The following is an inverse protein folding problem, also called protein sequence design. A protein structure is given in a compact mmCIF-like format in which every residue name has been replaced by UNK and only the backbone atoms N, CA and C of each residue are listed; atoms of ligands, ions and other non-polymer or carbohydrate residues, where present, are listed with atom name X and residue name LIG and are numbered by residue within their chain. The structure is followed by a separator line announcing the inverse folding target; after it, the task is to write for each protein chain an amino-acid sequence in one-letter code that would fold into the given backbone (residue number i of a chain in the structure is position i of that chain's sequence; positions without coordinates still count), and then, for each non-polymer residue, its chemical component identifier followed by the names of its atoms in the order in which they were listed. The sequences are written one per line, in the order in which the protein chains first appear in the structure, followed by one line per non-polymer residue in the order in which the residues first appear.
data_IF_336515110612
#
_entry.id   IF_336515110612
#
_cell.length_a   1.000
_cell.length_b   1.000
_cell.length_c   1.000
_cell.angle_alpha   90.00
_cell.angle_beta   90.00
_cell.angle_gamma   90.00
#
_symmetry.space_group_name_H-M   'P 1'
#
loop_
_entity.id
_entity.type
_entity.pdbx_description
1 polymer ?
#
# COMPACT_ATOMS: atom_id res chain seq x y z
N UNK A 1 3.07 47.05 -16.00
CA UNK A 1 4.07 46.07 -14.76
C UNK A 1 5.70 46.92 -14.67
N UNK A 2 5.83 47.41 -13.80
CA UNK A 2 7.08 47.52 -13.34
C UNK A 2 8.32 46.36 -12.76
N UNK A 3 8.85 46.19 -13.56
CA UNK A 3 10.13 45.02 -13.65
C UNK A 3 10.93 45.11 -12.47
N UNK A 4 10.62 44.27 -11.10
CA UNK A 4 11.79 44.36 -9.79
C UNK A 4 13.09 44.06 -10.62
N UNK A 5 13.49 44.68 -11.84
CA UNK A 5 14.88 44.55 -12.30
C UNK A 5 15.99 44.58 -11.96
N UNK A 6 16.26 44.94 -10.70
CA UNK A 6 17.17 45.54 -10.18
C UNK A 6 17.85 44.92 -8.90
N UNK A 7 17.35 43.44 -8.94
CA UNK A 7 17.62 42.33 -7.78
C UNK A 7 18.09 41.12 -8.51
N UNK A 8 18.14 40.79 -9.93
CA UNK A 8 18.45 39.33 -10.71
C UNK A 8 19.88 39.61 -10.70
N UNK A 9 20.44 38.51 -10.42
CA UNK A 9 21.92 38.07 -11.17
C UNK A 9 21.84 37.86 -12.22
N UNK A 10 23.06 37.76 -12.79
CA UNK A 10 23.25 37.17 -14.45
C UNK A 10 22.71 35.59 -14.78
N UNK A 11 22.90 34.96 -13.88
CA UNK A 11 22.46 32.95 -13.88
C UNK A 11 20.85 33.68 -13.93
N UNK A 12 20.16 34.29 -13.33
CA UNK A 12 18.85 34.52 -13.47
C UNK A 12 18.31 35.15 -14.56
N UNK A 13 19.26 35.88 -15.51
CA UNK A 13 19.24 36.67 -16.63
C UNK A 13 19.13 35.90 -17.49
N UNK A 14 20.05 35.05 -17.52
CA UNK A 14 20.45 34.00 -18.16
C UNK A 14 19.02 33.05 -18.58
N UNK A 15 18.72 32.47 -17.64
CA UNK A 15 17.75 31.96 -17.62
C UNK A 15 16.44 32.67 -18.09
N UNK A 16 16.13 33.84 -17.92
CA UNK A 16 15.43 34.17 -18.36
C UNK A 16 15.07 34.75 -19.68
N UNK A 17 16.42 34.75 -20.46
CA UNK A 17 16.44 35.21 -21.92
C UNK A 17 16.63 33.87 -22.61
N UNK A 18 17.02 33.07 -21.96
CA UNK A 18 17.08 31.86 -22.94
C UNK A 18 15.89 31.47 -23.50
N UNK A 19 16.41 31.08 -24.77
CA UNK A 19 15.20 30.70 -25.94
C UNK A 19 15.08 29.46 -26.40
N UNK A 20 15.91 28.38 -25.79
CA UNK A 20 16.04 27.00 -26.26
C UNK A 20 14.61 26.51 -25.61
N UNK A 21 13.91 25.52 -26.80
CA UNK A 21 12.69 24.87 -26.68
C UNK A 21 12.45 24.18 -25.19
N UNK A 22 13.31 23.77 -25.13
CA UNK A 22 13.40 22.91 -23.30
C UNK A 22 14.61 23.35 -22.51
N UNK A 23 14.34 24.11 -21.41
CA UNK A 23 15.15 24.61 -20.60
C UNK A 23 14.90 24.07 -19.15
N UNK A 24 16.20 23.13 -18.28
CA UNK A 24 15.77 22.63 -17.08
C UNK A 24 17.16 23.91 -16.49
N UNK A 25 15.96 24.23 -14.64
CA UNK A 25 16.70 25.03 -14.38
C UNK A 25 16.98 24.97 -12.98
N UNK A 26 18.26 24.28 -12.62
CA UNK A 26 18.45 24.20 -11.30
C UNK A 26 19.23 24.94 -10.07
N UNK A 27 18.27 25.29 -9.08
CA UNK A 27 18.20 25.99 -8.50
C UNK A 27 18.26 25.32 -6.74
N UNK A 28 18.87 25.89 -5.76
CA UNK A 28 18.83 26.12 -4.39
C UNK A 28 17.43 26.34 -3.32
N UNK A 29 17.18 26.13 -2.15
CA UNK A 29 16.26 26.81 -1.60
C UNK A 29 16.62 28.29 -1.52
N UNK A 30 15.97 29.30 -1.23
CA UNK A 30 15.86 30.45 -1.34
C UNK A 30 16.65 31.22 -2.42
N UNK A 31 17.43 30.47 -3.55
CA UNK A 31 17.61 31.16 -4.81
C UNK A 31 16.95 31.61 -5.71
N UNK A 32 15.46 32.20 -5.19
CA UNK A 32 14.84 33.05 -6.21
C UNK A 32 14.53 32.35 -7.31
N UNK A 33 14.19 31.17 -7.45
CA UNK A 33 13.31 30.56 -8.58
C UNK A 33 11.72 31.04 -8.69
N UNK A 34 10.56 31.23 -8.15
CA UNK A 34 9.73 31.68 -8.35
C UNK A 34 9.83 33.58 -8.66
N UNK A 35 10.77 33.73 -8.72
CA UNK A 35 11.22 35.24 -9.31
C UNK A 35 11.81 35.52 -10.45
N UNK A 36 12.50 34.14 -10.82
CA UNK A 36 13.06 34.04 -11.75
C UNK A 36 11.89 33.38 -12.70
N UNK A 37 11.18 32.77 -12.37
CA UNK A 37 9.97 32.00 -13.09
C UNK A 37 8.91 33.13 -13.65
N UNK A 38 8.55 33.95 -12.41
CA UNK A 38 7.70 35.37 -12.61
C UNK A 38 8.21 35.99 -13.62
N UNK A 39 9.58 36.85 -13.92
CA UNK A 39 10.32 37.62 -14.35
C UNK A 39 10.43 36.84 -15.75
N UNK A 40 10.26 35.68 -16.16
CA UNK A 40 10.36 35.08 -17.40
C UNK A 40 9.26 34.87 -17.90
N UNK A 41 8.07 34.90 -17.30
CA UNK A 41 6.55 34.74 -17.42
C UNK A 41 6.81 36.38 -17.76
N UNK A 42 7.00 37.55 -17.42
CA UNK A 42 6.72 39.33 -17.56
C UNK A 42 7.43 39.39 -18.65
N UNK A 43 8.54 38.95 -18.84
CA UNK A 43 9.66 39.00 -20.35
C UNK A 43 8.77 38.67 -21.43
N UNK A 44 8.47 37.33 -21.09
CA UNK A 44 7.72 36.64 -22.82
C UNK A 44 6.30 37.49 -22.81
N UNK A 45 5.58 37.87 -21.65
CA UNK A 45 4.37 38.56 -22.66
C UNK A 45 4.79 40.11 -22.76
N UNK A 46 6.21 40.58 -22.41
CA UNK A 46 5.90 41.99 -23.05
C UNK A 46 7.26 42.11 -23.97
N UNK A 47 8.39 41.66 -23.95
CA UNK A 47 9.54 41.42 -24.59
C UNK A 47 9.35 40.88 -25.98
N UNK A 48 8.55 39.22 -26.00
CA UNK A 48 8.31 38.92 -26.81
C UNK A 48 7.00 38.74 -27.00
N UNK A 49 5.84 39.54 -26.90
CA UNK A 49 4.99 39.59 -27.34
C UNK A 49 4.07 38.48 -27.08
N UNK A 50 4.13 37.22 -26.14
CA UNK A 50 3.16 36.35 -26.37
C UNK A 50 2.10 36.32 -25.70
N UNK A 51 1.25 35.98 -26.36
CA UNK A 51 -0.23 36.01 -25.78
C UNK A 51 -0.90 34.91 -24.83
N UNK A 52 -1.14 36.03 -23.36
CA UNK A 52 -1.62 35.11 -22.65
C UNK A 52 -2.12 33.81 -22.45
N UNK A 53 -3.27 33.80 -23.13
CA UNK A 53 -3.67 32.60 -24.06
C UNK A 53 -2.69 31.19 -24.19
N UNK A 54 -1.47 31.66 -24.80
CA UNK A 54 -0.18 30.49 -25.15
C UNK A 54 0.46 30.58 -24.60
N UNK A 55 0.66 30.58 -22.52
CA UNK A 55 1.20 30.90 -21.58
C UNK A 55 0.80 29.34 -20.73
N UNK A 56 1.10 28.86 -19.90
CA UNK A 56 0.69 27.93 -19.20
C UNK A 56 1.91 27.92 -18.25
N UNK A 57 1.39 28.25 -16.85
CA UNK A 57 2.00 27.84 -15.35
C UNK A 57 1.59 27.34 -14.48
N UNK A 58 2.27 26.06 -14.68
CA UNK A 58 2.17 25.00 -13.61
C UNK A 58 3.09 25.07 -12.86
N UNK A 59 2.07 24.95 -11.39
CA UNK A 59 2.30 24.99 -9.59
C UNK A 59 2.39 23.14 -9.02
N UNK A 60 3.12 23.24 -8.28
CA UNK A 60 3.21 22.08 -7.27
C UNK A 60 1.93 22.06 -6.31
N UNK A 61 1.69 23.07 -5.57
CA UNK A 61 0.88 23.34 -4.42
C UNK A 61 0.04 24.49 -4.63
N UNK A 62 -1.63 24.80 -4.52
CA UNK A 62 -2.14 25.29 -4.74
C UNK A 62 -1.75 27.30 -4.11
N UNK A 63 -0.80 26.89 -2.70
CA UNK A 63 -0.28 28.25 -2.34
C UNK A 63 0.97 28.89 -3.39
N UNK A 64 1.10 28.07 -3.86
CA UNK A 64 2.75 28.46 -4.80
C UNK A 64 1.69 29.52 -6.05
N UNK A 65 0.30 28.29 -6.40
CA UNK A 65 -0.05 28.96 -7.92
C UNK A 65 -0.92 30.39 -6.74
N UNK A 66 -0.98 30.71 -5.87
CA UNK A 66 -1.88 32.04 -5.02
C UNK A 66 -0.68 32.65 -4.85
N UNK A 67 0.46 32.72 -4.51
CA UNK A 67 1.45 33.30 -4.48
C UNK A 67 2.07 34.07 -5.73
N UNK A 68 2.15 33.09 -7.12
CA UNK A 68 2.20 33.62 -8.08
C UNK A 68 1.37 34.38 -8.54
N UNK A 69 0.02 34.25 -8.30
CA UNK A 69 -0.95 34.97 -8.97
C UNK A 69 -0.59 36.68 -8.34
N UNK A 70 -0.58 36.48 -7.08
CA UNK A 70 -0.67 37.48 -6.49
C UNK A 70 0.96 38.39 -6.71
N UNK A 71 2.18 37.73 -6.77
CA UNK A 71 2.98 38.92 -7.57
C UNK A 71 3.02 38.82 -8.52
N UNK A 72 2.10 38.26 -9.39
CA UNK A 72 2.04 38.92 -10.77
C UNK A 72 1.08 40.13 -10.97
N UNK A 73 -0.01 40.49 -9.88
CA UNK A 73 -0.76 41.01 -9.77
C UNK A 73 -0.40 42.60 -9.31
N UNK A 74 0.46 42.56 -8.26
CA UNK A 74 1.40 43.32 -7.78
C UNK A 74 2.42 44.20 -8.59
N UNK A 75 3.16 43.22 -9.83
CA UNK A 75 3.68 43.80 -10.67
C UNK A 75 2.78 44.49 -11.88
N UNK A 76 1.58 44.57 -11.80
CA UNK A 76 0.54 45.19 -12.76
C UNK A 76 0.68 46.50 -12.32
N UNK A 77 0.05 47.56 -13.49
CA UNK A 77 -0.54 48.99 -12.86
C UNK A 77 -1.91 48.92 -12.45
N UNK A 78 -2.31 49.31 -11.38
CA UNK A 78 -3.14 49.65 -10.74
C UNK A 78 -3.92 48.49 -9.59
N UNK A 79 -2.76 48.19 -8.43
CA UNK A 79 -2.94 47.00 -8.10
C UNK A 79 -2.84 47.21 -6.18
N UNK A 80 -3.10 48.65 -6.60
CA UNK A 80 -2.82 49.29 -4.78
C UNK A 80 -4.37 48.51 -3.89
N UNK A 81 -5.35 48.23 -4.52
CA UNK A 81 -6.24 47.93 -4.03
C UNK A 81 -6.54 46.76 -3.60
N UNK A 82 -5.80 45.82 -4.44
CA UNK A 82 -5.54 44.19 -4.51
C UNK A 82 -4.64 43.87 -3.00
N UNK A 83 -3.15 44.87 -3.67
CA UNK A 83 -2.72 44.85 -2.52
C UNK A 83 -2.59 45.28 -1.12
N UNK A 84 -3.90 45.82 -0.61
CA UNK A 84 -4.05 46.65 0.67
C UNK A 84 -4.92 44.89 0.81
N UNK A 85 -5.85 44.76 0.48
CA UNK A 85 -6.44 43.77 0.83
C UNK A 85 -5.80 42.44 0.77
N UNK A 86 -4.78 42.16 0.23
CA UNK A 86 -4.43 40.85 0.53
C UNK A 86 -3.38 41.39 1.66
N UNK A 87 -2.92 41.91 2.06
CA UNK A 87 -2.17 42.59 3.27
C UNK A 87 -2.84 42.48 4.63
N UNK A 88 -4.16 42.29 3.99
CA UNK A 88 -4.76 42.12 5.69
C UNK A 88 -4.81 41.49 6.16
N UNK A 89 -4.62 41.36 7.68
CA UNK A 89 -4.06 40.02 8.13
C UNK A 89 -5.56 39.33 9.24
N UNK A 90 -6.79 40.68 9.11
CA UNK A 90 -7.59 39.74 9.21
C UNK A 90 -8.60 39.02 8.46
N UNK A 91 -8.35 39.44 6.87
CA UNK A 91 -9.25 38.51 6.19
C UNK A 91 -8.70 36.88 6.14
N UNK A 92 -10.06 36.18 5.94
CA UNK A 92 -9.76 34.56 6.22
C UNK A 92 -8.82 34.29 4.53
N UNK A 93 -8.41 33.47 4.87
CA UNK A 93 -7.65 32.57 2.97
C UNK A 93 -8.86 32.14 2.17
N UNK A 94 -10.25 32.00 2.44
CA UNK A 94 -11.30 31.94 1.96
C UNK A 94 -11.33 33.23 1.26
N UNK A 95 -11.73 34.08 2.16
CA UNK A 95 -11.91 35.57 1.47
C UNK A 95 -11.22 36.30 0.29
N UNK A 96 -9.26 35.77 1.00
CA UNK A 96 -8.21 35.98 -0.28
C UNK A 96 -8.55 35.45 -1.48
N UNK A 97 -8.87 34.32 -1.63
CA UNK A 97 -9.50 33.38 -2.74
C UNK A 97 -10.18 33.44 -3.53
N UNK A 98 -11.43 33.68 -2.79
CA UNK A 98 -12.82 34.65 -3.64
C UNK A 98 -12.65 35.95 -4.31
N UNK A 99 -11.32 37.21 -3.69
CA UNK A 99 -11.21 38.20 -4.22
C UNK A 99 -9.88 37.99 -5.43
N UNK A 100 -9.71 37.00 -5.24
CA UNK A 100 -8.23 36.55 -6.28
C UNK A 100 -8.84 36.46 -7.47
N UNK A 101 -10.01 35.47 -7.50
CA UNK A 101 -10.84 34.63 -8.37
C UNK A 101 -11.79 36.00 -9.27
N UNK A 102 -12.27 36.89 -8.25
CA UNK A 102 -12.95 38.44 -9.07
C UNK A 102 -12.25 38.69 -9.49
N UNK A 103 -10.97 39.33 -8.91
CA UNK A 103 -9.66 39.98 -9.83
C UNK A 103 -9.42 39.28 -11.09
N UNK A 104 -9.48 38.00 -11.06
CA UNK A 104 -9.27 37.38 -12.22
C UNK A 104 -10.06 37.82 -13.35
N UNK A 105 -11.56 37.40 -12.99
CA UNK A 105 -12.33 37.18 -14.13
C UNK A 105 -12.98 39.07 -14.43
N UNK A 106 -11.83 39.83 -13.73
CA UNK A 106 -12.53 41.40 -14.11
C UNK A 106 -11.17 41.81 -15.20
N UNK A 107 -10.09 41.04 -15.42
CA UNK A 107 -8.49 41.38 -15.89
C UNK A 107 -8.37 40.67 -16.99
N UNK A 108 -8.99 40.63 -18.12
CA UNK A 108 -8.14 39.85 -19.46
C UNK A 108 -7.36 39.67 -19.60
N UNK A 109 -6.22 39.93 -19.14
CA UNK A 109 -4.79 39.54 -19.13
C UNK A 109 -4.62 38.12 -18.24
N UNK A 110 -4.99 38.11 -17.57
CA UNK A 110 -4.65 37.15 -16.24
C UNK A 110 -6.02 36.12 -16.02
N UNK A 111 -6.83 36.16 -16.64
CA UNK A 111 -8.41 35.55 -17.07
C UNK A 111 -7.38 34.42 -18.04
N UNK A 112 -6.82 35.41 -19.66
CA UNK A 112 -6.98 34.30 -20.48
C UNK A 112 -4.77 33.61 -20.08
N UNK A 113 -4.45 34.14 -19.02
CA UNK A 113 -3.38 33.37 -18.67
C UNK A 113 -3.65 31.78 -17.92
N UNK A 114 -3.20 30.58 -18.40
CA UNK A 114 -3.54 29.40 -17.28
C UNK A 114 -2.64 29.62 -16.29
N UNK A 115 -2.65 29.79 -14.95
CA UNK A 115 -1.89 29.27 -13.75
C UNK A 115 -2.90 28.80 -13.07
N UNK A 116 -2.34 27.10 -12.76
CA UNK A 116 -2.73 26.18 -12.08
C UNK A 116 -1.87 24.91 -11.10
N UNK A 117 -2.47 25.03 -11.00
CA UNK A 117 -1.46 23.17 -9.59
C UNK A 117 -1.57 22.19 -11.35
N UNK A 118 -1.04 21.38 -10.91
CA UNK A 118 -0.61 20.23 -12.04
C UNK A 118 -2.02 19.28 -12.21
N UNK A 119 -2.67 19.24 -10.78
CA UNK A 119 -3.95 17.89 -10.70
C UNK A 119 -4.91 19.18 -11.33
N UNK A 120 -4.78 20.38 -10.72
CA UNK A 120 -6.16 21.28 -11.46
C UNK A 120 -5.97 21.23 -13.45
N UNK A 121 -4.70 21.76 -13.74
CA UNK A 121 -4.29 21.64 -15.21
C UNK A 121 -5.05 20.38 -15.61
N UNK A 122 -4.62 19.03 -15.23
CA UNK A 122 -4.56 17.61 -15.88
C UNK A 122 -6.34 17.50 -15.78
N UNK A 123 -6.96 17.80 -14.84
CA UNK A 123 -8.35 17.40 -14.21
C UNK A 123 -9.04 18.58 -15.60
N UNK A 124 -8.46 19.78 -15.98
CA UNK A 124 -9.28 20.90 -16.58
C UNK A 124 -8.88 20.59 -17.86
N UNK A 125 -8.02 19.97 -18.39
CA UNK A 125 -7.36 18.83 -19.74
C UNK A 125 -8.47 17.56 -19.91
N UNK A 126 -8.99 16.99 -18.90
CA UNK A 126 -10.12 15.56 -19.19
C UNK A 126 -11.03 16.02 -18.79
N UNK A 127 -11.51 17.21 -18.47
CA UNK A 127 -12.78 17.82 -18.34
C UNK A 127 -13.57 18.32 -19.80
N UNK A 128 -12.46 18.83 -20.74
CA UNK A 128 -12.77 19.51 -21.68
C UNK A 128 -12.14 18.75 -23.03
N UNK A 129 -11.23 17.58 -22.89
CA UNK A 129 -11.35 17.01 -23.94
C UNK A 129 -12.07 15.11 -23.80
N UNK A 130 -11.58 15.21 -22.47
CA UNK A 130 -12.22 13.34 -22.24
C UNK A 130 -13.67 13.08 -22.56
N UNK A 131 -14.76 13.98 -23.04
CA UNK A 131 -15.85 13.42 -23.04
C UNK A 131 -16.11 12.67 -24.00
N UNK A 132 -15.33 11.69 -25.02
CA UNK A 132 -15.57 10.96 -25.90
C UNK A 132 -15.26 9.71 -25.11
N UNK A 133 -13.97 9.81 -24.59
CA UNK A 133 -13.90 8.93 -23.42
C UNK A 133 -14.78 8.10 -21.97
N UNK A 134 -15.34 9.64 -21.33
CA UNK A 134 -15.56 9.51 -19.83
C UNK A 134 -17.30 10.26 -19.83
N UNK A 135 -17.49 10.50 -20.73
CA UNK A 135 -19.11 10.94 -20.89
C UNK A 135 -19.28 12.18 -20.06
N UNK A 136 -18.02 13.07 -19.37
CA UNK A 136 -17.71 14.10 -18.72
C UNK A 136 -18.84 13.44 -16.92
N UNK A 137 -18.95 12.37 -16.59
CA UNK A 137 -19.26 11.61 -15.21
C UNK A 137 -18.77 10.95 -14.68
N UNK A 138 -17.14 11.41 -14.88
CA UNK A 138 -15.75 10.70 -14.19
C UNK A 138 -15.80 11.57 -12.55
N UNK A 139 -15.43 10.65 -12.08
CA UNK A 139 -15.01 11.46 -10.49
C UNK A 139 -13.70 10.99 -10.47
N UNK A 140 -13.10 11.72 -9.47
CA UNK A 140 -12.33 12.03 -8.37
C UNK A 140 -11.51 11.38 -7.21
N UNK A 141 -10.77 10.17 -7.45
CA UNK A 141 -10.47 8.97 -5.94
C UNK A 141 -9.62 10.44 -5.15
N UNK A 142 -10.00 10.49 -4.22
CA UNK A 142 -9.32 11.27 -2.97
C UNK A 142 -8.54 10.61 -2.27
N UNK A 143 -6.91 11.07 -2.41
CA UNK A 143 -6.09 9.89 -1.39
C UNK A 143 -5.84 9.75 -0.39
N UNK A 144 -6.80 10.36 0.42
CA UNK A 144 -7.05 10.27 2.26
C UNK A 144 -7.92 12.46 2.52
N UNK A 145 -8.25 11.71 3.43
CA UNK A 145 -9.26 12.46 4.16
C UNK A 145 -8.10 13.48 5.06
N UNK A 146 -7.26 13.48 5.29
CA UNK A 146 -6.15 14.40 5.70
C UNK A 146 -6.10 15.92 4.69
N UNK A 147 -5.87 15.70 3.26
CA UNK A 147 -5.42 16.72 2.73
C UNK A 147 -6.66 17.26 1.88
N UNK A 148 -7.64 17.85 2.88
CA UNK A 148 -8.38 19.31 3.10
C UNK A 148 -8.20 20.27 2.42
N UNK A 149 -6.64 20.78 2.78
CA UNK A 149 -6.23 21.68 1.69
C UNK A 149 -5.93 22.00 0.24
N UNK A 150 -5.83 21.06 -0.64
CA UNK A 150 -5.01 20.08 -1.53
C UNK A 150 -6.14 20.26 -3.06
N UNK A 151 -7.42 19.88 -2.30
CA UNK A 151 -8.08 19.85 -3.76
C UNK A 151 -9.59 20.81 -4.02
N UNK A 152 -9.30 21.82 -4.39
CA UNK A 152 -10.40 22.39 -4.69
C UNK A 152 -11.58 21.81 -5.71
N UNK A 153 -11.35 20.06 -5.87
CA UNK A 153 -12.39 19.30 -6.53
C UNK A 153 -12.38 18.16 -5.60
N UNK A 154 -12.64 18.51 -4.84
CA UNK A 154 -13.12 17.59 -3.51
C UNK A 154 -14.72 17.58 -4.11
N UNK A 155 -15.39 17.16 -5.15
CA UNK A 155 -16.52 16.98 -5.51
C UNK A 155 -17.24 16.43 -4.05
N UNK A 156 -18.51 17.24 -3.74
CA UNK A 156 -19.00 16.71 -2.18
C UNK A 156 -19.89 15.08 -2.91
N UNK A 157 -19.82 14.68 -3.91
CA UNK A 157 -20.13 13.48 -4.23
C UNK A 157 -19.05 12.43 -4.19
N UNK A 158 -17.63 12.58 -4.02
CA UNK A 158 -16.25 11.77 -3.85
C UNK A 158 -16.58 10.97 -2.38
N UNK A 159 -17.40 10.07 -2.49
CA UNK A 159 -17.87 9.75 -1.12
C UNK A 159 -17.14 7.90 -0.53
N UNK A 160 -15.92 8.11 -1.53
CA UNK A 160 -15.07 6.97 -0.74
C UNK A 160 -13.11 7.38 -1.44
N UNK A 161 -12.73 6.77 -0.27
CA UNK A 161 -10.99 6.64 -0.94
C UNK A 161 -10.42 6.04 -1.41
N UNK A 162 -9.54 6.31 -2.00
CA UNK A 162 -8.23 4.63 -2.89
C UNK A 162 -8.29 3.66 -1.62
N UNK A 163 -8.33 3.37 0.05
CA UNK A 163 -7.92 2.81 0.69
C UNK A 163 -9.45 2.24 1.16
N UNK A 164 -9.93 2.81 1.02
CA UNK A 164 -11.63 2.57 1.13
C UNK A 164 -11.83 1.59 0.32
N UNK A 165 -11.81 2.10 -1.21
CA UNK A 165 -12.13 0.98 -1.81
C UNK A 165 -11.19 -0.03 -1.77
N UNK A 166 -10.01 -0.34 -1.84
CA UNK A 166 -8.84 -1.33 -2.18
C UNK A 166 -9.16 -2.50 -0.88
N UNK A 167 -9.66 -1.61 0.29
CA UNK A 167 -10.32 -2.60 1.15
C UNK A 167 -11.46 -3.29 1.52
N UNK A 168 -12.26 -2.57 0.50
CA UNK A 168 -13.50 -3.59 0.04
C UNK A 168 -13.09 -4.54 -0.83
N UNK A 169 -12.12 -4.22 -2.28
CA UNK A 169 -12.23 -4.79 -2.67
C UNK A 169 -11.52 -6.41 -2.27
N UNK A 170 -10.36 -5.70 -1.05
CA UNK A 170 -9.52 -6.97 -0.26
C UNK A 170 -10.68 -8.34 0.22
N UNK A 171 -11.75 -7.82 0.85
CA UNK A 171 -12.70 -8.58 1.50
C UNK A 171 -13.34 -8.93 0.64
N UNK A 172 -13.55 -8.53 -0.46
CA UNK A 172 -14.48 -9.21 -1.83
C UNK A 172 -13.35 -10.73 -2.16
N UNK A 173 -12.43 -10.74 -2.48
CA UNK A 173 -11.16 -11.33 -2.75
C UNK A 173 -10.79 -12.42 -1.74
N UNK A 174 -10.99 -11.91 -0.34
CA UNK A 174 -11.04 -12.99 0.51
C UNK A 174 -12.16 -13.63 1.13
N UNK A 175 -13.29 -13.31 0.22
CA UNK A 175 -14.39 -14.83 0.15
C UNK A 175 -13.57 -15.93 -0.36
N UNK A 176 -12.67 -16.48 -1.07
CA UNK A 176 -11.54 -17.07 -2.11
C UNK A 176 -11.12 -17.25 -0.52
N UNK A 177 -11.02 -18.84 0.37
CA UNK A 177 -10.41 -18.98 1.33
C UNK A 177 -8.89 -19.11 1.22
N UNK A 178 -8.06 -19.46 0.15
CA UNK A 178 -7.30 -19.70 -0.16
C UNK A 178 -6.40 -18.31 -0.09
N UNK A 179 -7.12 -17.28 -1.15
CA UNK A 179 -6.43 -15.89 -0.80
C UNK A 179 -6.48 -15.56 0.86
N UNK A 180 -8.08 -15.52 1.09
CA UNK A 180 -7.39 -14.72 2.58
C UNK A 180 -6.00 -15.48 3.45
N UNK A 181 -6.09 -16.62 3.01
CA UNK A 181 -4.99 -17.59 3.97
C UNK A 181 -3.66 -17.09 3.23
N UNK A 182 -3.54 -16.77 2.14
CA UNK A 182 -2.10 -16.28 1.87
C UNK A 182 -1.87 -15.26 1.98
N UNK A 183 -3.26 -14.35 2.49
CA UNK A 183 -2.70 -12.82 2.64
C UNK A 183 -2.41 -12.59 4.19
N UNK A 184 -3.28 -13.49 5.18
CA UNK A 184 -2.62 -13.77 6.55
C UNK A 184 -1.00 -14.30 6.19
N UNK A 185 -1.30 -15.26 5.16
CA UNK A 185 0.68 -15.82 6.12
C UNK A 185 1.15 -14.67 5.25
N UNK A 186 1.14 -13.99 4.37
CA UNK A 186 1.82 -12.68 4.11
C UNK A 186 1.89 -11.54 5.00
N UNK A 187 0.85 -11.77 5.39
CA UNK A 187 0.98 -10.89 7.01
C UNK A 187 2.06 -10.97 8.26
N UNK A 188 1.67 -12.06 8.34
CA UNK A 188 2.52 -12.89 9.30
C UNK A 188 3.93 -12.65 9.21
N UNK A 189 4.41 -12.80 8.39
CA UNK A 189 5.78 -13.69 7.57
C UNK A 189 6.66 -11.52 7.85
N UNK A 190 6.10 -11.08 6.75
CA UNK A 190 6.06 -9.68 6.75
C UNK A 190 6.65 -8.65 7.53
N UNK A 191 5.28 -8.54 8.34
CA UNK A 191 5.08 -7.51 8.95
C UNK A 191 4.80 -8.18 10.34
N UNK A 192 4.22 -9.32 11.11
CA UNK A 192 4.37 -9.54 12.05
C UNK A 192 5.70 -9.64 13.17
N UNK A 193 5.60 -11.28 12.14
CA UNK A 193 7.47 -12.16 12.45
C UNK A 193 7.98 -10.79 12.49
N UNK A 194 8.60 -10.08 11.67
CA UNK A 194 10.17 -9.34 11.45
C UNK A 194 9.63 -8.46 12.69
N UNK A 195 8.61 -7.97 13.44
CA UNK A 195 8.67 -6.68 13.85
C UNK A 195 9.13 -7.52 15.37
N UNK A 196 8.84 -8.79 15.77
CA UNK A 196 8.86 -9.46 16.73
C UNK A 196 10.07 -9.74 16.93
N UNK A 197 11.16 -10.20 15.69
CA UNK A 197 12.51 -10.18 15.91
C UNK A 197 13.34 -9.08 16.31
N UNK A 198 12.89 -8.02 15.81
CA UNK A 198 13.75 -6.41 16.08
C UNK A 198 12.83 -6.25 17.80
N UNK A 199 12.62 -6.34 18.61
CA UNK A 199 11.57 -6.47 19.72
C UNK A 199 12.25 -6.87 21.15
N UNK A 200 12.64 -7.91 20.47
CA UNK A 200 12.64 -9.23 21.67
C UNK A 200 14.19 -9.64 22.29
N UNK A 201 15.13 -8.33 22.77
CA UNK A 201 15.62 -8.78 24.15
C UNK A 201 15.46 -8.74 25.53
N UNK A 202 14.25 -8.68 25.99
CA UNK A 202 13.91 -9.33 27.40
C UNK A 202 13.31 -10.32 27.70
N UNK A 203 14.06 -10.67 28.58
CA UNK A 203 13.86 -11.78 29.83
C UNK A 203 12.27 -12.54 29.58
N UNK A 204 12.07 -13.58 28.65
CA UNK A 204 11.01 -14.46 28.20
C UNK A 204 11.91 -15.69 28.41
N UNK A 205 11.50 -17.05 29.61
CA UNK A 205 12.01 -18.39 29.56
C UNK A 205 12.86 -18.94 28.34
N UNK A 206 13.96 -19.47 28.19
CA UNK A 206 14.64 -19.31 27.43
C UNK A 206 14.00 -20.55 26.28
N UNK A 207 12.87 -21.52 26.73
CA UNK A 207 12.26 -21.98 25.88
C UNK A 207 11.14 -21.71 25.44
N UNK A 208 10.50 -20.58 25.60
CA UNK A 208 9.63 -19.58 25.11
C UNK A 208 10.01 -18.71 24.09
N UNK A 209 11.60 -17.85 24.01
CA UNK A 209 12.24 -17.46 23.51
C UNK A 209 12.37 -18.13 21.94
N UNK A 210 12.33 -19.58 22.05
CA UNK A 210 12.47 -20.27 20.66
C UNK A 210 11.42 -20.13 19.71
N UNK A 211 10.38 -20.14 20.04
CA UNK A 211 8.62 -20.15 19.04
C UNK A 211 8.51 -18.87 19.05
N UNK A 212 9.36 -18.37 17.90
CA UNK A 212 9.91 -17.60 16.65
C UNK A 212 8.84 -17.06 15.71
N UNK A 213 7.97 -18.21 14.94
CA UNK A 213 7.06 -18.37 13.87
C UNK A 213 5.81 -18.48 14.71
N UNK A 214 4.94 -17.61 13.63
CA UNK A 214 3.59 -17.43 14.11
C UNK A 214 3.17 -18.07 12.96
N UNK A 215 1.85 -18.96 13.26
CA UNK A 215 1.31 -20.22 12.33
C UNK A 215 -0.42 -19.30 12.25
N UNK A 216 -1.18 -19.74 10.79
CA UNK A 216 -2.69 -19.01 10.44
C UNK A 216 -2.78 -19.21 11.54
N UNK A 217 -3.16 -20.22 12.70
CA UNK A 217 -4.32 -19.60 13.78
C UNK A 217 -3.51 -19.08 14.49
N UNK A 218 -2.76 -18.65 14.86
CA UNK A 218 -1.87 -17.47 16.10
C UNK A 218 -1.40 -18.27 17.02
N UNK A 219 -1.08 -19.88 16.79
CA UNK A 219 -0.07 -20.71 17.43
C UNK A 219 1.49 -20.07 17.35
N UNK A 220 2.29 -20.20 18.04
CA UNK A 220 3.57 -19.79 18.00
C UNK A 220 4.45 -21.07 18.06
N UNK A 221 5.21 -21.28 17.16
CA UNK A 221 6.28 -22.25 16.89
C UNK A 221 7.32 -22.30 16.49
N UNK A 222 8.53 -23.48 16.99
CA UNK A 222 9.84 -23.26 16.65
C UNK A 222 10.54 -23.33 15.69
N UNK A 223 10.02 -23.93 14.82
CA UNK A 223 11.10 -24.02 13.40
C UNK A 223 9.11 -23.60 12.19
N UNK A 224 10.20 -23.25 11.01
CA UNK A 224 9.43 -23.29 9.71
C UNK A 224 8.81 -24.40 9.24
N UNK A 225 9.59 -25.63 9.80
CA UNK A 225 8.82 -26.71 9.01
C UNK A 225 7.28 -27.22 9.86
N UNK A 226 7.75 -26.85 11.33
CA UNK A 226 6.43 -26.90 12.39
C UNK A 226 5.01 -25.87 11.85
N UNK A 227 5.67 -24.82 11.89
CA UNK A 227 4.67 -23.85 11.03
C UNK A 227 4.32 -24.20 10.04
N UNK A 228 5.08 -24.97 8.95
CA UNK A 228 4.51 -25.32 7.60
C UNK A 228 3.25 -26.48 8.24
N UNK A 229 3.27 -27.39 8.97
CA UNK A 229 2.47 -28.26 9.48
C UNK A 229 1.82 -27.54 9.92
N UNK A 230 1.52 -26.75 10.92
CA UNK A 230 0.53 -26.12 12.06
C UNK A 230 -0.43 -25.49 10.44
N UNK A 231 0.13 -24.32 9.83
CA UNK A 231 -0.33 -24.08 8.66
C UNK A 231 -1.40 -25.17 7.81
N UNK A 232 -0.76 -26.05 7.65
CA UNK A 232 -1.64 -27.18 6.40
C UNK A 232 -2.75 -27.76 7.38
N UNK A 233 -2.52 -28.37 8.89
CA UNK A 233 -3.55 -28.51 9.38
C UNK A 233 -5.00 -27.29 9.70
N UNK A 234 -4.26 -25.95 9.74
CA UNK A 234 -5.44 -25.06 9.56
C UNK A 234 -5.94 -25.13 7.96
N UNK A 235 -5.40 -24.97 7.49
CA UNK A 235 -5.85 -24.67 5.94
C UNK A 235 -7.09 -25.88 5.68
N UNK A 236 -6.96 -27.11 6.26
CA UNK A 236 -7.46 -27.99 6.07
C UNK A 236 -8.80 -28.33 7.52
N UNK A 237 -8.46 -27.10 7.78
CA UNK A 237 -10.18 -27.16 9.30
C UNK A 237 -9.65 -28.32 10.28
N UNK A 238 -8.44 -28.59 10.33
CA UNK A 238 -8.46 -29.44 11.35
C UNK A 238 -7.61 -29.62 12.84
N UNK A 239 -8.39 -29.59 13.48
CA UNK A 239 -8.06 -28.87 15.30
C UNK A 239 -6.78 -29.71 15.41
N UNK A 240 -5.77 -28.77 16.41
CA UNK A 240 -4.67 -29.71 16.84
C UNK A 240 -4.05 -28.60 18.20
N UNK A 241 -3.10 -29.38 18.90
CA UNK A 241 -2.68 -28.57 19.74
C UNK A 241 -1.00 -28.47 19.59
N UNK A 242 -0.12 -27.76 19.99
CA UNK A 242 0.76 -27.44 19.82
C UNK A 242 1.52 -27.64 21.19
N UNK A 243 3.16 -29.02 21.03
CA UNK A 243 3.58 -29.15 22.13
C UNK A 243 2.86 -29.07 23.69
N UNK A 244 1.80 -30.04 23.67
CA UNK A 244 1.10 -29.98 24.67
C UNK A 244 1.25 -31.36 25.83
N UNK A 245 1.31 -31.22 26.42
CA UNK A 245 1.70 -32.29 27.54
C UNK A 245 0.39 -32.90 27.87
N UNK A 246 0.03 -34.22 28.07
CA UNK A 246 -0.63 -35.23 27.86
C UNK A 246 -0.27 -36.83 28.34
N UNK A 247 -1.11 -36.43 29.87
CA UNK A 247 -1.07 -37.47 31.15
C UNK A 247 -2.23 -38.46 30.82
N UNK A 248 -1.58 -39.91 30.29
CA UNK A 248 -3.06 -41.32 30.12
C UNK A 248 -2.21 -42.02 31.48
N UNK A 249 -2.99 -41.97 32.26
CA UNK A 249 -2.77 -43.23 33.36
C UNK A 249 -1.41 -43.01 33.81
N UNK A 250 -0.52 -44.25 33.81
CA UNK A 250 1.14 -44.07 34.03
C UNK A 250 2.01 -43.42 32.68
N UNK A 251 1.52 -42.81 31.78
CA UNK A 251 2.57 -42.56 30.76
C UNK A 251 1.89 -41.03 30.26
N UNK A 252 3.30 -40.41 30.26
CA UNK A 252 3.51 -38.92 30.25
C UNK A 252 3.77 -38.73 28.56
N UNK A 253 2.95 -38.47 27.70
CA UNK A 253 3.30 -37.73 26.36
C UNK A 253 3.58 -36.61 25.51
N UNK A 254 4.44 -36.16 25.03
CA UNK A 254 4.74 -34.48 24.64
C UNK A 254 5.40 -34.75 23.50
N UNK A 255 4.09 -34.61 22.56
CA UNK A 255 4.16 -34.68 20.71
C UNK A 255 4.17 -32.95 20.25
N UNK A 256 5.40 -32.88 19.14
CA UNK A 256 5.04 -31.76 18.39
C UNK A 256 3.53 -31.06 18.39
N UNK A 257 2.86 -32.04 17.50
CA UNK A 257 1.17 -31.65 17.63
C UNK A 257 0.54 -32.78 17.78
N UNK A 258 -0.83 -32.81 18.18
CA UNK A 258 -1.92 -33.69 18.61
C UNK A 258 -2.71 -33.09 17.86
N UNK A 259 -3.88 -34.47 17.55
CA UNK A 259 -4.49 -33.91 16.52
C UNK A 259 -6.15 -34.54 17.27
N UNK A 260 -6.70 -34.34 18.20
CA UNK A 260 -7.50 -35.01 19.27
C UNK A 260 -8.42 -35.81 18.82
N UNK A 261 -9.46 -35.48 17.70
CA UNK A 261 -10.57 -36.13 16.75
C UNK A 261 -9.60 -37.57 16.34
N UNK A 262 -8.45 -37.82 15.74
CA UNK A 262 -7.97 -39.08 15.52
C UNK A 262 -7.43 -39.74 16.38
N UNK A 263 -6.48 -39.17 17.29
CA UNK A 263 -5.89 -39.17 18.27
C UNK A 263 -4.51 -39.42 17.72
N UNK A 264 -3.75 -38.83 16.61
CA UNK A 264 -2.74 -38.72 16.17
C UNK A 264 -1.99 -37.92 17.16
N UNK A 265 -0.96 -38.48 17.37
CA UNK A 265 0.17 -37.66 17.33
C UNK A 265 1.47 -37.57 16.81
N UNK A 266 1.69 -36.75 16.34
CA UNK A 266 2.72 -36.29 15.51
C UNK A 266 4.20 -35.81 15.87
N UNK A 267 5.73 -36.20 15.44
CA UNK A 267 6.28 -35.28 15.93
C UNK A 267 7.57 -34.96 14.59
N UNK A 268 7.61 -33.62 14.56
CA UNK A 268 8.46 -33.64 13.37
C UNK A 268 10.09 -33.31 13.76
N UNK A 269 10.86 -34.33 12.88
CA UNK A 269 12.06 -34.98 12.94
C UNK A 269 13.02 -33.90 12.17
N UNK A 270 13.59 -32.91 12.89
CA UNK A 270 15.15 -32.35 11.63
C UNK A 270 16.38 -33.13 11.91
N UNK A 271 16.48 -33.82 13.15
CA UNK A 271 17.58 -34.61 13.10
C UNK A 271 17.18 -36.15 13.84
N UNK A 272 18.08 -37.21 13.41
CA UNK A 272 17.88 -38.52 13.99
C UNK A 272 18.84 -38.57 14.77
N UNK A 273 17.81 -38.44 16.26
CA UNK A 273 18.40 -38.55 18.16
C UNK A 273 17.95 -39.66 18.25
N UNK A 274 18.79 -40.04 19.01
CA UNK A 274 18.17 -41.38 20.52
C UNK A 274 17.15 -41.12 21.33
N UNK A 275 16.36 -39.55 21.31
CA UNK A 275 15.32 -39.29 21.97
C UNK A 275 14.59 -39.60 21.25
N UNK A 276 14.42 -39.43 19.95
CA UNK A 276 13.23 -40.02 19.07
C UNK A 276 12.97 -41.44 19.07
N UNK A 277 13.75 -42.25 19.05
CA UNK A 277 13.59 -43.66 19.37
C UNK A 277 13.09 -44.21 20.87
N UNK A 278 13.64 -43.32 21.95
CA UNK A 278 13.07 -43.30 23.50
C UNK A 278 11.97 -43.04 23.25
N UNK A 279 11.02 -41.46 22.34
CA UNK A 279 9.76 -41.19 23.07
C UNK A 279 9.11 -42.33 21.96
N UNK A 280 9.06 -43.17 21.00
CA UNK A 280 8.42 -44.23 20.08
C UNK A 280 8.20 -45.36 20.80
N UNK A 281 9.55 -45.72 21.54
CA UNK A 281 9.06 -47.04 22.43
C UNK A 281 8.08 -46.73 23.89
N UNK A 282 8.26 -45.19 24.32
CA UNK A 282 6.82 -44.58 25.04
C UNK A 282 5.37 -45.03 24.73
N UNK A 283 5.52 -44.33 23.59
CA UNK A 283 4.03 -44.64 22.72
C UNK A 283 4.03 -45.65 22.49
N UNK A 284 4.28 -46.75 21.85
CA UNK A 284 4.45 -48.26 21.68
C UNK A 284 3.83 -48.99 23.23
N UNK A 285 4.62 -48.66 24.29
CA UNK A 285 4.31 -49.05 25.58
C UNK A 285 2.75 -48.51 25.91
N UNK A 286 2.00 -47.74 25.79
CA UNK A 286 1.03 -46.90 26.09
C UNK A 286 0.01 -47.55 25.03
N UNK A 287 0.32 -48.29 23.95
CA UNK A 287 -0.66 -49.11 22.74
C UNK A 287 -1.36 -47.70 21.69
N UNK A 288 0.17 -46.91 21.65
CA UNK A 288 -0.36 -45.46 20.90
C UNK A 288 0.17 -45.45 19.75
N UNK A 289 0.41 -44.67 18.68
CA UNK A 289 1.43 -44.91 17.62
C UNK A 289 1.51 -43.03 17.59
N UNK A 290 2.79 -42.90 17.04
CA UNK A 290 3.71 -41.90 16.98
C UNK A 290 4.52 -41.37 15.78
N UNK A 291 3.23 -40.49 15.33
CA UNK A 291 3.31 -40.37 13.14
C UNK A 291 4.82 -39.58 13.42
N UNK A 292 5.76 -39.55 12.31
CA UNK A 292 6.79 -38.81 12.10
C UNK A 292 6.75 -38.05 10.70
N UNK A 293 7.60 -37.02 10.81
CA UNK A 293 7.35 -36.39 9.48
C UNK A 293 9.21 -35.56 9.59
N UNK A 294 9.83 -35.54 8.64
CA UNK A 294 11.09 -35.25 8.32
C UNK A 294 11.28 -34.17 7.58
N UNK A 295 12.20 -33.10 8.29
CA UNK A 295 12.59 -31.87 7.65
C UNK A 295 13.13 -31.92 5.97
N UNK A 296 14.06 -33.37 5.89
CA UNK A 296 14.60 -33.31 4.51
C UNK A 296 13.39 -33.62 3.56
N UNK A 297 12.53 -34.27 3.87
CA UNK A 297 11.22 -34.10 2.83
C UNK A 297 10.44 -32.62 2.36
N UNK A 298 10.32 -32.08 3.56
CA UNK A 298 9.82 -30.72 3.74
C UNK A 298 10.39 -29.79 2.27
N UNK A 299 12.12 -29.90 2.81
CA UNK A 299 12.97 -28.61 2.17
C UNK A 299 13.07 -29.60 0.52
N UNK A 300 12.94 -30.71 0.20
CA UNK A 300 13.42 -31.42 -1.01
C UNK A 300 12.00 -31.60 -2.08
N UNK A 301 10.74 -31.36 -1.46
CA UNK A 301 9.49 -31.59 -2.15
C UNK A 301 8.36 -31.48 -1.26
N UNK A 302 7.85 -30.23 -1.38
CA UNK A 302 6.78 -29.72 -1.05
C UNK A 302 5.49 -31.08 -0.83
N UNK A 303 5.53 -31.42 -2.23
CA UNK A 303 3.85 -32.13 -2.49
C UNK A 303 3.84 -33.19 -2.41
N UNK A 304 5.55 -33.85 -2.08
CA UNK A 304 5.72 -35.54 -1.31
C UNK A 304 5.35 -35.38 0.46
N UNK A 305 5.55 -34.10 0.88
CA UNK A 305 5.36 -33.98 2.43
C UNK A 305 4.06 -33.20 2.45
N UNK A 306 2.98 -32.63 1.39
CA UNK A 306 1.38 -32.85 2.02
C UNK A 306 1.06 -34.17 1.34
N UNK A 307 1.43 -35.02 0.58
CA UNK A 307 1.33 -36.71 0.39
C UNK A 307 1.10 -37.03 1.79
N UNK A 308 2.58 -36.89 2.45
CA UNK A 308 2.58 -37.73 3.93
C UNK A 308 1.82 -37.33 4.68
N UNK A 309 1.47 -35.50 5.13
CA UNK A 309 0.83 -35.19 5.71
C UNK A 309 -0.96 -35.90 5.50
N UNK A 310 -1.37 -35.74 4.40
CA UNK A 310 -2.90 -36.67 3.90
C UNK A 310 -2.77 -37.73 4.47
N UNK A 311 -1.42 -38.57 3.84
CA UNK A 311 -1.78 -40.12 5.08
C UNK A 311 -1.64 -39.94 6.01
N UNK A 312 -0.74 -39.32 6.97
CA UNK A 312 -0.93 -39.58 8.64
C UNK A 312 -2.41 -38.84 8.69
N UNK A 313 -2.57 -37.95 8.47
CA UNK A 313 -3.83 -37.00 9.20
C UNK A 313 -5.39 -37.23 8.42
N UNK A 314 -5.33 -36.95 6.94
CA UNK A 314 -6.94 -36.94 6.38
C UNK A 314 -7.25 -38.59 6.27
N UNK A 315 -6.56 -39.31 5.90
CA UNK A 315 -7.15 -40.55 5.47
C UNK A 315 -7.22 -41.27 7.31
N UNK A 316 -6.96 -40.57 8.24
CA UNK A 316 -7.00 -41.67 10.15
C UNK A 316 -8.22 -40.52 10.59
N UNK A 317 -8.89 -39.71 9.44
CA UNK A 317 -9.83 -38.50 10.33
C UNK A 317 -11.33 -39.52 10.34
N UNK A 318 -11.89 -39.56 11.34
CA UNK A 318 -13.14 -40.17 11.36
C UNK A 318 -14.39 -39.78 10.12
N UNK A 319 -14.98 -40.92 9.50
CA UNK A 319 -15.87 -40.42 8.38
C UNK A 319 -16.61 -38.95 8.73
N UNK A 320 -17.16 -38.94 9.94
CA UNK A 320 -18.08 -37.73 10.61
C UNK A 320 -17.49 -36.81 10.97
N UNK A 321 -16.01 -36.59 11.04
CA UNK A 321 -15.45 -35.34 11.05
C UNK A 321 -16.09 -34.32 10.67
N UNK A 322 -16.51 -33.32 11.66
CA UNK A 322 -17.00 -31.36 10.97
C UNK A 322 -15.59 -31.42 11.36
N UNK A 323 -15.25 -30.45 10.40
CA UNK A 323 -14.35 -29.52 10.29
C UNK A 323 -14.66 -28.41 10.61
N UNK A 324 -13.66 -27.53 11.32
CA UNK A 324 -14.52 -26.16 12.23
C UNK A 324 -14.75 -25.18 10.79
N UNK A 325 -15.57 -24.41 11.17
CA UNK A 325 -16.27 -23.43 10.56
C UNK A 325 -15.05 -22.58 9.83
N UNK A 326 -14.83 -22.04 8.60
CA UNK A 326 -13.83 -20.92 8.71
C UNK A 326 -14.26 -19.39 8.95
N UNK A 327 -13.51 -19.00 9.32
CA UNK A 327 -13.71 -17.93 9.89
C UNK A 327 -13.43 -17.00 9.59
N UNK A 328 -14.48 -16.00 9.22
CA UNK A 328 -14.41 -14.43 8.17
C UNK A 328 -13.52 -13.69 8.17
N UNK A 329 -13.44 -12.42 7.56
CA UNK A 329 -12.44 -12.05 7.20
C UNK A 329 -11.66 -11.36 8.52
N UNK A 330 -12.75 -10.70 9.41
CA UNK A 330 -12.89 -9.81 10.62
C UNK A 330 -12.07 -10.68 11.49
N UNK A 331 -12.61 -11.83 11.52
CA UNK A 331 -11.84 -13.22 12.79
C UNK A 331 -10.68 -13.17 12.16
N UNK A 332 -10.28 -13.68 11.05
CA UNK A 332 -8.86 -13.71 10.63
C UNK A 332 -7.56 -12.77 10.64
N UNK A 333 -8.38 -11.40 10.97
CA UNK A 333 -7.64 -10.47 11.27
C UNK A 333 -7.58 -9.80 12.68
N UNK A 334 -8.41 -10.19 13.00
CA UNK A 334 -8.60 -9.64 14.94
C UNK A 334 -7.13 -9.69 15.35
N UNK A 335 -6.60 -8.71 16.04
CA UNK A 335 -5.16 -7.97 16.34
C UNK A 335 -4.60 -7.71 15.29
N UNK A 336 -4.38 -8.16 14.10
CA UNK A 336 -3.48 -7.31 13.55
C UNK A 336 -4.59 -6.34 11.76
N UNK A 337 -5.11 -5.26 12.49
CA UNK A 337 -5.56 -4.53 11.51
C UNK A 337 -4.55 -3.41 11.18
N UNK A 338 -3.22 -3.21 12.06
CA UNK A 338 -2.20 -1.78 11.93
C UNK A 338 -1.72 -2.60 10.20
N UNK A 339 -0.99 -3.69 10.69
CA UNK A 339 -0.49 -4.64 9.74
C UNK A 339 -1.35 -4.58 8.30
N UNK A 340 -2.47 -5.39 8.24
CA UNK A 340 -3.21 -5.42 7.52
C UNK A 340 -3.49 -3.89 6.75
N UNK A 341 -3.86 -2.20 7.49
CA UNK A 341 -3.39 -1.72 7.28
C UNK A 341 -2.36 -1.06 6.15
N UNK A 342 -1.27 -1.37 6.78
CA UNK A 342 0.22 -1.20 6.03
C UNK A 342 0.24 -2.15 4.67
N UNK A 343 -0.64 -3.01 4.63
CA UNK A 343 -0.04 -3.70 3.53
C UNK A 343 -0.58 -3.34 2.58
N UNK A 344 -2.40 -3.05 2.71
CA UNK A 344 -3.16 -1.72 1.98
C UNK A 344 -2.97 -0.89 1.44
N UNK A 345 -2.11 0.18 2.26
CA UNK A 345 -0.86 1.41 1.31
C UNK A 345 0.36 0.84 0.60
N UNK A 346 1.01 -0.07 1.09
CA UNK A 346 1.90 -0.54 0.36
C UNK A 346 1.08 -1.00 -0.97
N UNK A 347 0.38 -2.25 -1.26
CA UNK A 347 -0.29 -2.55 -2.46
C UNK A 347 -1.21 -1.38 -3.11
N UNK A 348 -1.53 -0.12 -3.12
CA UNK A 348 -2.10 0.73 -3.29
C UNK A 348 -0.53 1.69 -4.14
N UNK A 349 0.62 2.06 -3.25
CA UNK A 349 1.84 2.69 -3.51
C UNK A 349 2.10 2.45 -4.91
N UNK A 350 2.25 0.59 -4.85
CA UNK A 350 2.72 -0.03 -5.97
C UNK A 350 1.77 -0.36 -7.29
N UNK A 351 0.11 -0.29 -6.75
CA UNK A 351 -0.57 -0.01 -7.93
C UNK A 351 -0.65 1.59 -8.91
N UNK A 352 -0.74 1.99 -8.32
CA UNK A 352 0.29 4.00 -9.05
C UNK A 352 1.55 4.01 -9.56
N UNK A 353 2.25 2.70 -9.45
CA UNK A 353 3.56 2.84 -9.91
C UNK A 353 3.17 1.94 -10.42
N UNK A 354 2.69 0.53 -11.05
CA UNK A 354 2.51 0.09 -12.01
C UNK A 354 1.77 1.16 -12.99
N UNK A 355 0.40 1.81 -12.96
CA UNK A 355 0.00 2.80 -13.21
C UNK A 355 1.02 3.93 -14.23
N UNK A 356 1.63 4.51 -13.44
CA UNK A 356 2.12 5.79 -13.84
C UNK A 356 3.50 5.17 -15.04
N UNK A 357 3.90 3.83 -14.68
CA UNK A 357 4.79 3.35 -15.95
C UNK A 357 3.56 2.66 -17.10
N UNK A 358 2.64 2.79 -17.11
CA UNK A 358 1.81 1.91 -18.19
C UNK A 358 2.55 0.60 -18.16
N UNK A 359 2.92 -0.15 -17.04
CA UNK A 359 2.93 -1.38 -17.22
C UNK A 359 1.19 -2.21 -16.88
N UNK A 360 1.62 -3.30 -18.30
CA UNK A 360 0.06 -4.12 -17.66
C UNK A 360 0.08 -5.09 -16.69
N UNK A 361 -0.91 -5.19 -15.73
CA UNK A 361 -0.68 -6.12 -14.40
C UNK A 361 -0.23 -7.58 -14.84
N UNK A 362 -0.34 -8.30 -15.94
CA UNK A 362 0.37 -9.37 -16.52
C UNK A 362 1.73 -9.61 -16.71
N UNK A 363 2.49 -8.23 -17.18
CA UNK A 363 3.71 -8.10 -17.09
C UNK A 363 4.38 -7.49 -15.94
N UNK A 364 3.58 -7.00 -14.79
CA UNK A 364 3.93 -6.97 -13.74
C UNK A 364 4.20 -8.05 -12.78
N UNK A 365 3.08 -8.91 -13.01
CA UNK A 365 3.30 -10.13 -12.44
C UNK A 365 4.25 -11.25 -13.31
N UNK A 366 4.96 -11.03 -14.55
CA UNK A 366 5.67 -11.50 -15.08
C UNK A 366 6.99 -11.77 -14.42
N UNK A 367 7.58 -9.98 -14.53
CA UNK A 367 8.26 -9.79 -13.47
C UNK A 367 8.70 -9.80 -12.12
N UNK A 368 7.50 -9.79 -11.47
CA UNK A 368 7.86 -10.40 -10.22
C UNK A 368 8.36 -11.98 -9.90
N UNK A 369 7.55 -12.47 -10.68
CA UNK A 369 7.89 -13.98 -10.13
C UNK A 369 8.99 -14.61 -10.89
N UNK A 370 9.73 -13.74 -11.64
CA UNK A 370 11.49 -13.77 -11.77
C UNK A 370 12.18 -13.21 -11.01
N UNK A 371 11.18 -12.46 -9.67
CA UNK A 371 12.55 -11.93 -8.61
C UNK A 371 13.40 -12.96 -7.46
N UNK A 372 14.14 -13.15 -7.45
CA UNK A 372 14.51 -13.87 -6.27
C UNK A 372 14.34 -13.54 -5.25
N UNK A 373 13.55 -12.48 -4.62
CA UNK A 373 13.20 -12.50 -3.07
C UNK A 373 11.60 -13.33 -2.85
N UNK A 374 11.23 -14.20 -2.35
CA UNK A 374 10.23 -14.84 -2.14
C UNK A 374 8.90 -13.16 -1.62
N UNK A 375 9.31 -12.73 -0.50
CA UNK A 375 8.68 -11.38 -0.55
C UNK A 375 7.91 -10.73 -1.84
N UNK A 376 9.01 -10.48 -2.95
CA UNK A 376 8.13 -9.88 -3.73
C UNK A 376 7.47 -10.48 -4.14
N UNK A 377 7.82 -11.97 -4.94
CA UNK A 377 6.93 -13.12 -5.48
C UNK A 377 5.36 -12.73 -4.84
N UNK A 378 5.95 -12.98 -3.72
CA UNK A 378 4.45 -13.51 -2.54
C UNK A 378 3.27 -12.03 -2.69
N UNK A 379 3.72 -11.08 -2.74
CA UNK A 379 3.23 -9.80 -2.81
C UNK A 379 2.56 -9.63 -3.96
N UNK A 380 3.29 -9.53 -4.90
CA UNK A 380 2.69 -9.09 -6.51
C UNK A 380 1.55 -10.50 -6.58
N UNK A 381 1.91 -12.30 -6.61
CA UNK A 381 0.37 -12.55 -6.17
C UNK A 381 -0.57 -12.23 -5.55
N UNK A 382 -0.65 -11.57 -4.45
CA UNK A 382 -1.55 -10.75 -3.96
C UNK A 382 -2.08 -9.41 -4.49
N UNK A 383 -0.97 -8.91 -4.61
CA UNK A 383 -1.76 -7.58 -5.24
C UNK A 383 -2.25 -7.78 -6.80
N UNK A 384 -1.88 -8.11 -7.41
CA UNK A 384 -2.48 -8.28 -8.63
C UNK A 384 -3.20 -8.44 -8.97
N UNK A 385 -3.90 -9.42 -8.35
CA UNK A 385 -5.81 -9.56 -8.22
C UNK A 385 -6.38 -8.23 -7.69
N UNK A 386 -5.89 -8.00 -6.82
CA UNK A 386 -6.15 -6.68 -6.33
C UNK A 386 -6.62 -5.40 -7.46
N UNK A 387 -5.02 -5.45 -7.76
CA UNK A 387 -4.86 -4.07 -8.77
C UNK A 387 -6.40 -3.91 -9.80
N UNK A 388 -6.50 -5.38 -10.63
CA UNK A 388 -7.62 -5.61 -11.84
C UNK A 388 -8.53 -5.18 -11.03
N UNK A 389 -8.81 -5.95 -9.99
CA UNK A 389 -10.43 -5.40 -9.26
C UNK A 389 -10.57 -4.47 -8.90
N UNK A 390 -9.35 -3.38 -8.38
CA UNK A 390 -9.65 -2.22 -8.35
C UNK A 390 -9.73 -1.52 -9.71
N UNK A 391 -9.36 -1.85 -10.74
CA UNK A 391 -9.43 -1.22 -11.85
C UNK A 391 -10.69 -1.55 -12.48
N UNK A 392 -11.45 -2.48 -12.47
CA UNK A 392 -12.50 -2.82 -12.80
C UNK A 392 -13.68 -1.80 -12.08
N UNK A 393 -13.74 -1.89 -10.33
CA UNK A 393 -14.03 -1.25 -10.11
C UNK A 393 -14.37 0.36 -10.24
N UNK A 394 -13.37 0.79 -10.21
CA UNK A 394 -12.96 2.50 -11.08
C UNK A 394 -13.98 2.78 -12.53
N UNK A 395 -14.13 1.63 -13.18
CA UNK A 395 -14.36 1.74 -14.77
C UNK A 395 -16.17 1.69 -14.01
N UNK A 396 -16.36 0.71 -13.79
CA UNK A 396 -18.02 0.61 -12.75
C UNK A 396 -18.49 2.06 -11.98
N UNK A 397 -17.81 2.13 -11.33
CA UNK A 397 -17.83 3.55 -10.21
C UNK A 397 -17.63 5.27 -11.79
N UNK A 398 -16.91 4.83 -12.35
CA UNK A 398 -16.76 5.89 -13.33
C UNK A 398 -15.72 7.01 -12.44
N UNK A 399 -14.77 6.19 -12.18
CA UNK A 399 -13.39 6.74 -11.19
C UNK A 399 -12.69 6.95 -12.15
#
# INVERSE_FOLDING_TARGET
METTLNQLNDRQWEAIKNESKRLLVLAGAGSGKTTTLLEKLIYLMKEKRVQPANILVVTFTKNATNEMIDRLVSASKNAEAYNEFMKNSKAKEEEKNRYREEYKRANNWLSNLSISTFHSFCHNVLRKYGVSEFDNKFKVINDSKNNKEETDFANENANETDFEIAHKILIAQSKKREYLLDLKRYILDYFVDKNYRQQDKSEATFYENQKVYTSLNGTKVRSKSERYIADWLYRHNIDFSYEVHLNCKDFYFHPDFYIPQADIYLEHISDMSAAVEEKDKQYKKANKTLFKTYENIQAKDSTLFNETLDTIVKNRLPAKYKSQAALSFEEEFNGYHKELKDFIRQALRIIKMIKAENISPKQALKKALADPHQRVRDFYKLVIPLMIKYQDYCVDKSY
#
